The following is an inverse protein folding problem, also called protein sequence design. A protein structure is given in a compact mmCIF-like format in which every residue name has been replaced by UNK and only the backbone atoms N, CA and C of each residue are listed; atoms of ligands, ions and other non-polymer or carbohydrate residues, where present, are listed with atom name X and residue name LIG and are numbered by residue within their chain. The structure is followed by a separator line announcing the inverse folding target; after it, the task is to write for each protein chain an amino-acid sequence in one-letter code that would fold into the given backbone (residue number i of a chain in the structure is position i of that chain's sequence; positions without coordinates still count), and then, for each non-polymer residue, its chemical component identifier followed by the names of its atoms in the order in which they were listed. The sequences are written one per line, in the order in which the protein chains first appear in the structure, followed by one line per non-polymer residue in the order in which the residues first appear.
data_IF_844042132011
#
_entry.id   IF_844042132011
#
_cell.length_a   1.000
_cell.length_b   1.000
_cell.length_c   1.000
_cell.angle_alpha   90.00
_cell.angle_beta   90.00
_cell.angle_gamma   90.00
#
_symmetry.space_group_name_H-M   'P 1'
#
loop_
_entity.id
_entity.type
_entity.pdbx_description
1 polymer ?
#
# COMPACT_ATOMS: atom_id res chain seq x y z
N UNK A 1 -1.30 -24.62 -2.49
CA UNK A 1 -0.90 -24.04 -3.14
C UNK A 1 -0.84 -21.72 -3.38
N UNK A 2 -2.17 -21.41 -2.62
CA UNK A 2 -2.82 -20.66 -2.25
C UNK A 2 -2.14 -19.44 -1.27
N UNK A 3 -2.15 -20.42 -0.13
CA UNK A 3 -1.62 -19.10 1.04
C UNK A 3 -0.36 -18.45 0.83
N UNK A 4 1.05 -18.90 0.20
CA UNK A 4 2.11 -17.97 -0.05
C UNK A 4 1.95 -16.82 -0.89
N UNK A 5 1.04 -17.31 -1.96
CA UNK A 5 0.55 -16.23 -2.67
C UNK A 5 0.02 -14.47 -2.35
N UNK A 6 -0.89 -15.75 -0.95
CA UNK A 6 -1.54 -14.75 0.14
C UNK A 6 -0.53 -13.57 0.63
N UNK A 7 0.37 -13.91 1.20
CA UNK A 7 1.18 -13.30 2.11
C UNK A 7 2.04 -12.35 1.69
N UNK A 8 2.50 -13.09 0.06
CA UNK A 8 3.26 -11.70 -0.63
C UNK A 8 2.34 -10.80 -0.74
N UNK A 9 0.87 -10.40 -1.71
CA UNK A 9 0.64 -9.89 -2.19
C UNK A 9 -0.07 -9.22 -0.67
N UNK A 10 -0.49 -9.84 0.36
CA UNK A 10 -0.36 -8.91 1.60
C UNK A 10 0.86 -7.78 2.01
N UNK A 11 1.82 -8.49 1.35
CA UNK A 11 3.23 -7.87 1.85
C UNK A 11 3.33 -6.59 0.92
N UNK A 12 3.19 -6.87 -0.22
CA UNK A 12 3.24 -5.78 -1.64
C UNK A 12 2.03 -4.98 -1.37
N UNK A 13 0.85 -5.23 -0.99
CA UNK A 13 -0.43 -3.96 -0.69
C UNK A 13 0.16 -2.84 0.42
N UNK A 14 0.77 -3.51 1.44
CA UNK A 14 1.15 -3.03 2.42
C UNK A 14 2.34 -2.13 2.23
N UNK A 15 3.77 -2.73 1.99
CA UNK A 15 4.38 -1.19 1.34
C UNK A 15 4.13 -0.04 0.60
N UNK A 16 2.95 -0.74 -0.46
CA UNK A 16 2.33 0.10 -1.29
C UNK A 16 1.21 1.22 -0.47
N UNK A 17 0.73 1.17 0.64
CA UNK A 17 -0.40 2.03 1.40
C UNK A 17 0.78 2.49 2.29
N UNK A 18 1.99 1.96 3.06
CA UNK A 18 2.93 2.58 3.56
C UNK A 18 3.73 3.82 3.02
N UNK A 19 4.14 3.70 2.01
CA UNK A 19 4.64 4.57 0.67
C UNK A 19 4.41 5.86 0.83
N UNK A 20 2.48 6.00 1.18
CA UNK A 20 2.17 7.54 1.25
C UNK A 20 1.94 7.80 2.51
N UNK A 21 2.30 7.37 3.92
CA UNK A 21 2.10 7.52 4.56
C UNK A 21 3.80 8.87 5.25
N UNK A 22 3.43 9.48 5.94
CA UNK A 22 4.59 10.60 6.62
C UNK A 22 5.82 9.53 7.25
N UNK A 23 5.48 8.53 7.73
CA UNK A 23 6.15 7.26 8.38
C UNK A 23 7.05 6.63 7.31
N UNK A 24 7.10 6.92 6.12
CA UNK A 24 8.49 6.46 4.90
C UNK A 24 9.15 7.04 5.25
N UNK A 25 10.32 6.03 6.50
CA UNK A 25 11.58 6.93 7.10
C UNK A 25 12.65 6.23 6.92
N UNK A 26 12.80 6.02 5.59
CA UNK A 26 13.96 5.10 4.81
C UNK A 26 14.26 4.84 3.54
N UNK A 27 12.50 5.34 2.64
CA UNK A 27 12.05 5.41 1.29
C UNK A 27 12.01 7.32 1.27
N UNK A 28 12.18 7.65 0.15
CA UNK A 28 11.57 8.97 -0.26
C UNK A 28 9.83 8.80 0.19
N UNK A 29 9.60 9.98 0.66
CA UNK A 29 8.18 10.07 0.60
C UNK A 29 7.40 10.24 -0.78
N UNK A 30 6.36 9.30 -0.65
CA UNK A 30 5.58 8.79 -1.66
C UNK A 30 6.23 8.86 -2.94
N UNK A 31 7.74 7.98 -2.95
CA UNK A 31 8.43 7.27 -3.80
C UNK A 31 7.52 7.03 -5.15
N UNK A 32 7.05 5.87 -4.89
CA UNK A 32 5.62 5.31 -5.67
C UNK A 32 5.33 6.31 -6.95
N UNK A 33 4.48 7.61 -6.33
CA UNK A 33 4.38 8.50 -7.18
C UNK A 33 5.26 9.37 -8.13
N UNK A 34 6.76 9.20 -7.90
CA UNK A 34 8.14 10.08 -8.97
C UNK A 34 7.90 9.11 -9.96
N UNK A 35 7.66 7.48 -9.49
CA UNK A 35 7.92 6.26 -10.64
C UNK A 35 6.86 5.88 -11.30
N UNK A 36 5.27 6.99 -10.92
CA UNK A 36 3.87 6.77 -11.39
C UNK A 36 4.16 5.20 -11.60
N UNK A 37 4.15 4.27 -10.10
CA UNK A 37 3.56 3.79 -10.00
C UNK A 37 1.99 3.40 -9.84
N UNK A 38 1.27 2.89 -10.06
CA UNK A 38 -0.10 2.50 -9.75
C UNK A 38 -0.59 1.49 -8.59
N UNK A 39 0.00 1.93 -7.14
CA UNK A 39 0.14 1.48 -6.29
C UNK A 39 -1.51 1.47 -5.98
N UNK A 40 -1.04 0.10 -4.79
CA UNK A 40 -2.88 -0.50 -4.72
C UNK A 40 -3.77 0.71 -3.77
N UNK A 41 -3.84 1.58 -3.47
CA UNK A 41 -4.43 2.78 -3.06
C UNK A 41 -4.86 3.51 -4.25
N UNK A 42 -3.92 4.08 -5.22
CA UNK A 42 -4.86 4.71 -6.08
C UNK A 42 -5.69 4.02 -7.20
N UNK A 43 -5.17 2.71 -7.19
CA UNK A 43 -6.05 2.01 -8.12
C UNK A 43 -7.65 1.66 -7.62
N UNK A 44 -7.81 1.48 -6.40
CA UNK A 44 -8.94 1.40 -5.29
C UNK A 44 -10.03 2.93 -5.30
N UNK A 45 -9.01 4.04 -5.29
CA UNK A 45 -9.57 5.41 -5.72
C UNK A 45 -10.15 5.42 -6.63
N UNK A 46 -9.40 5.22 -7.62
CA UNK A 46 -9.99 5.15 -9.42
C UNK A 46 -10.92 4.40 -9.64
N UNK A 47 -10.71 3.41 -8.86
CA UNK A 47 -12.83 1.96 -9.16
C UNK A 47 -13.29 2.80 -8.54
N UNK A 48 -13.51 3.17 -7.33
CA UNK A 48 -14.85 4.01 -6.93
C UNK A 48 -14.91 5.18 -7.69
N UNK A 49 -14.03 6.37 -8.00
CA UNK A 49 -14.02 7.50 -8.63
C UNK A 49 -13.28 7.75 -9.92
N UNK A 50 -13.41 7.18 -10.83
CA UNK A 50 -13.23 6.97 -12.32
C UNK A 50 -12.31 8.49 -12.99
N UNK A 51 -13.11 9.46 -12.44
CA UNK A 51 -12.20 10.87 -12.36
C UNK A 51 -11.36 11.18 -11.92
N UNK A 52 -10.59 10.38 -11.64
CA UNK A 52 -9.18 10.33 -10.36
C UNK A 52 -8.03 9.97 -11.49
N UNK A 53 -8.64 8.94 -12.61
CA UNK A 53 -7.90 8.81 -13.27
C UNK A 53 -7.03 9.35 -14.46
N UNK A 54 -7.71 10.71 -14.50
CA UNK A 54 -7.41 11.62 -15.83
C UNK A 54 -6.02 12.65 -14.84
N UNK A 55 -6.74 13.10 -13.74
CA UNK A 55 -5.75 13.65 -12.70
C UNK A 55 -3.89 12.81 -12.21
N UNK A 56 -4.77 11.81 -12.23
CA UNK A 56 -3.19 10.58 -11.97
C UNK A 56 -2.68 10.87 -13.50
N UNK A 57 -2.85 10.62 -14.09
CA UNK A 57 -2.00 10.52 -15.38
C UNK A 57 -1.27 12.41 -15.76
N UNK A 58 -2.08 13.26 -15.54
CA UNK A 58 -1.81 14.37 -15.41
C UNK A 58 -0.18 14.82 -15.09
N UNK A 59 -0.35 14.10 -13.28
CA UNK A 59 0.70 14.28 -12.71
C UNK A 59 1.91 13.20 -12.85
N UNK A 60 1.26 11.79 -13.59
CA UNK A 60 2.79 11.20 -13.86
C UNK A 60 3.21 11.51 -15.52
N UNK A 61 2.16 11.98 -16.06
CA UNK A 61 2.91 13.03 -17.19
C UNK A 61 4.23 13.93 -17.35
N UNK A 62 3.97 14.74 -16.13
CA UNK A 62 5.25 15.55 -15.44
C UNK A 62 6.33 15.04 -15.55
N UNK A 63 6.87 13.64 -15.11
CA UNK A 63 7.92 13.22 -15.18
C UNK A 63 8.51 13.39 -16.46
N UNK A 64 9.75 13.74 -16.50
CA UNK A 64 11.08 13.88 -17.39
C UNK A 64 10.57 12.21 -18.28
N UNK A 65 10.47 12.67 -19.55
CA UNK A 65 9.94 11.69 -20.41
C UNK A 65 11.44 10.94 -21.08
N UNK A 66 12.59 11.59 -20.53
CA UNK A 66 13.53 10.67 -21.07
C UNK A 66 14.47 9.51 -20.09
N UNK A 67 14.21 8.74 -21.25
CA UNK A 67 14.73 6.93 -20.76
C UNK A 67 16.69 7.25 -20.12
N UNK A 68 17.13 8.80 -20.30
CA UNK A 68 18.01 9.11 -19.79
C UNK A 68 18.62 9.80 -18.84
N UNK A 69 17.71 10.48 -18.10
CA UNK A 69 17.35 11.09 -17.69
C UNK A 69 16.95 10.53 -16.02
N UNK A 70 17.56 11.06 -14.90
CA UNK A 70 16.87 10.48 -13.56
C UNK A 70 15.24 11.26 -13.23
N UNK A 71 14.44 10.45 -13.05
CA UNK A 71 12.97 11.14 -13.25
C UNK A 71 12.73 12.02 -12.37
N UNK A 72 12.74 13.05 -12.56
CA UNK A 72 13.10 14.18 -11.51
C UNK A 72 11.47 14.05 -10.13
N UNK A 73 12.00 14.05 -8.65
CA UNK A 73 11.40 13.61 -8.42
C UNK A 73 9.63 15.18 -8.43
N UNK A 74 8.70 14.29 -7.89
CA UNK A 74 7.38 15.26 -7.98
C UNK A 74 7.41 16.26 -6.92
N UNK A 75 7.01 17.47 -6.83
CA UNK A 75 7.16 18.50 -5.94
C UNK A 75 5.95 18.02 -4.58
N UNK A 76 6.49 18.43 -3.18
CA UNK A 76 5.69 18.26 -2.36
C UNK A 76 4.78 18.44 -2.61
N UNK A 77 4.02 19.50 -3.27
CA UNK A 77 2.71 19.64 -3.19
C UNK A 77 1.83 19.27 -3.75
N UNK A 78 2.63 18.67 -5.03
CA UNK A 78 1.47 17.64 -6.01
C UNK A 78 1.39 16.53 -5.05
N UNK A 79 2.62 16.11 -4.54
CA UNK A 79 2.03 14.26 -3.66
C UNK A 79 1.50 14.60 -2.52
N UNK A 80 1.52 15.74 -1.77
CA UNK A 80 0.18 16.10 -0.98
C UNK A 80 -1.14 16.44 -1.85
N UNK A 81 -1.13 17.08 -2.94
CA UNK A 81 -2.47 17.29 -3.57
C UNK A 81 -3.40 16.11 -3.91
N UNK A 82 -2.41 14.98 -4.34
CA UNK A 82 -2.71 13.88 -4.94
C UNK A 82 -3.52 13.34 -4.23
N UNK A 83 -2.37 12.93 -2.72
CA UNK A 83 -2.31 12.27 -1.45
C UNK A 83 -3.85 12.89 -1.05
N UNK A 84 -4.81 13.67 -1.11
CA UNK A 84 -5.57 14.42 -0.57
C UNK A 84 -6.67 13.75 -1.48
N UNK A 85 -6.34 13.71 -3.05
CA UNK A 85 -7.69 13.66 -3.89
C UNK A 85 -7.57 11.60 -3.86
N UNK A 86 -6.60 10.67 -3.23
CA UNK A 86 -6.34 9.15 -3.12
C UNK A 86 -7.57 9.36 -1.63
N UNK A 87 -7.44 10.15 -0.90
CA UNK A 87 -7.82 10.11 0.50
C UNK A 87 -9.52 10.23 0.47
N UNK A 88 -9.50 11.37 -0.27
CA UNK A 88 -11.27 11.38 -0.65
C UNK A 88 -11.77 10.77 -1.40
N UNK A 89 -11.25 9.79 -2.70
CA UNK A 89 -11.99 8.88 -2.78
C UNK A 89 -12.16 7.69 -2.23
N UNK A 90 -11.93 7.67 -0.88
CA UNK A 90 -11.50 6.46 -0.05
C UNK A 90 -10.59 5.11 -0.68
N UNK A 91 -9.50 5.48 -1.48
CA UNK A 91 -8.63 4.91 -1.49
C UNK A 91 -7.99 4.14 -0.43
N UNK A 92 -7.29 4.72 0.34
CA UNK A 92 -6.50 4.53 1.54
C UNK A 92 -7.39 3.76 2.40
N UNK A 93 -8.97 3.99 2.58
CA UNK A 93 -9.38 3.32 3.67
C UNK A 93 -10.23 2.15 2.98
N UNK A 94 -10.19 1.83 1.31
CA UNK A 94 -10.69 0.69 0.85
C UNK A 94 -9.59 -0.40 0.88
N UNK A 95 -8.01 0.11 1.25
CA UNK A 95 -6.55 -0.76 0.83
C UNK A 95 -6.71 -1.11 2.40
N UNK A 96 -6.61 -0.08 3.94
CA UNK A 96 -7.03 -1.01 5.30
C UNK A 96 -7.90 -1.66 5.12
N UNK A 97 -8.86 -1.39 4.60
CA UNK A 97 -10.19 -2.70 4.49
C UNK A 97 -9.61 -3.95 4.80
N UNK A 98 -9.11 -3.53 3.07
CA UNK A 98 -8.41 -5.07 2.35
C UNK A 98 -6.97 -5.53 3.05
N UNK A 99 -6.49 -4.75 3.20
CA UNK A 99 -5.00 -5.39 4.64
C UNK A 99 -5.66 -5.95 5.71
N UNK A 100 -6.34 -5.66 6.50
CA UNK A 100 -6.72 -6.60 7.37
C UNK A 100 -7.62 -7.75 7.33
N UNK A 101 -8.29 -7.48 6.52
CA UNK A 101 -9.20 -8.77 5.73
C UNK A 101 -7.99 -10.13 5.61
N UNK A 102 -6.78 -9.73 5.11
CA UNK A 102 -6.33 -10.51 4.00
C UNK A 102 -5.41 -10.87 5.60
N UNK A 103 -4.80 -10.09 6.51
CA UNK A 103 -4.45 -10.64 7.53
C UNK A 103 -4.85 -11.49 8.44
N UNK A 104 -5.95 -11.08 8.47
CA UNK A 104 -7.12 -12.33 9.10
C UNK A 104 -7.32 -13.65 8.28
N UNK A 105 -7.14 -13.78 7.52
CA UNK A 105 -7.03 -14.62 6.23
C UNK A 105 -6.09 -15.60 6.67
N UNK A 106 -4.57 -15.08 6.73
CA UNK A 106 -3.47 -15.19 6.79
C UNK A 106 -3.64 -16.05 8.16
N UNK A 107 -3.47 -15.29 9.15
CA UNK A 107 -3.70 -15.64 10.39
C UNK A 107 -4.49 -17.02 10.44
N UNK A 108 -5.91 -17.08 10.23
CA UNK A 108 -6.81 -18.63 9.96
C UNK A 108 -5.89 -19.74 9.29
N UNK A 109 -5.07 -19.14 7.99
CA UNK A 109 -4.14 -20.15 7.19
C UNK A 109 -3.22 -20.72 7.77
N UNK A 110 -2.49 -19.96 9.15
CA UNK A 110 -1.27 -20.58 9.86
C UNK A 110 -2.15 -21.29 11.12
N UNK A 111 -3.13 -21.26 11.31
CA UNK A 111 -3.78 -21.36 12.47
C UNK A 111 -4.26 -23.40 12.03
N UNK A 112 -4.91 -23.54 10.91
CA UNK A 112 -5.20 -24.37 10.06
C UNK A 112 -3.81 -25.61 9.78
N UNK A 113 -2.79 -24.47 9.77
CA UNK A 113 -1.17 -25.82 9.53
C UNK A 113 -0.78 -26.13 10.77
N UNK A 114 -1.09 -25.37 11.89
CA UNK A 114 -0.31 -25.60 12.80
C UNK A 114 -1.07 -27.00 13.79
N UNK A 115 -2.61 -26.67 13.58
CA UNK A 115 -3.94 -28.09 13.85
C UNK A 115 -3.57 -29.17 12.90
N UNK A 116 -2.75 -29.09 11.72
CA UNK A 116 -2.48 -30.40 10.68
C UNK A 116 -1.18 -30.64 11.15
N UNK A 117 -0.68 -29.80 11.66
CA UNK A 117 1.02 -30.39 12.12
C UNK A 117 1.36 -30.64 13.74
N UNK A 118 0.79 -30.94 14.22
CA UNK A 118 0.81 -30.70 15.88
C UNK A 118 1.24 -30.11 16.16
N UNK A 119 2.04 -28.80 15.71
CA UNK A 119 3.09 -28.26 16.01
C UNK A 119 2.63 -26.88 15.80
N UNK A 120 3.07 -26.13 16.73
CA UNK A 120 3.11 -24.40 16.51
C UNK A 120 4.05 -23.78 15.55
N UNK A 121 4.25 -22.81 15.03
CA UNK A 121 4.77 -22.25 13.80
C UNK A 121 5.60 -20.74 14.25
N UNK A 122 6.09 -20.54 15.87
CA UNK A 122 6.28 -19.10 16.69
C UNK A 122 7.05 -18.10 15.88
N UNK A 123 7.64 -18.74 14.57
CA UNK A 123 8.64 -17.81 13.86
C UNK A 123 7.33 -16.96 12.87
N UNK A 124 6.54 -17.71 11.97
CA UNK A 124 5.35 -16.85 11.25
C UNK A 124 4.63 -15.87 12.02
N UNK A 125 4.52 -16.65 13.30
CA UNK A 125 3.38 -15.55 14.13
C UNK A 125 4.01 -14.36 14.42
N UNK A 126 5.78 -14.49 14.70
CA UNK A 126 6.60 -13.63 14.91
C UNK A 126 6.54 -12.55 13.44
N UNK A 127 6.91 -13.20 12.57
CA UNK A 127 6.73 -12.16 10.97
C UNK A 127 5.13 -11.84 11.18
N UNK A 128 4.26 -12.47 11.55
CA UNK A 128 2.38 -11.55 11.10
C UNK A 128 2.42 -10.59 12.15
N UNK A 129 2.82 -10.80 13.35
CA UNK A 129 3.05 -9.48 14.40
C UNK A 129 3.73 -8.27 14.08
N UNK A 130 4.71 -8.72 13.34
CA UNK A 130 5.58 -7.29 12.77
C UNK A 130 5.34 -6.64 11.86
N UNK A 131 4.49 -7.40 11.11
CA UNK A 131 3.71 -7.01 9.68
C UNK A 131 2.25 -6.35 9.79
N UNK A 132 1.85 -6.26 11.31
CA UNK A 132 0.43 -6.23 11.95
C UNK A 132 0.32 -4.62 11.17
N UNK A 133 -1.31 -4.69 11.25
CA UNK A 133 -2.35 -3.63 10.40
C UNK A 133 -3.32 -2.95 11.78
N UNK A 134 -3.20 -4.12 13.33
CA UNK A 134 -3.89 -4.13 13.99
C UNK A 134 -3.29 -2.51 14.49
N UNK A 135 -3.47 -1.23 15.10
CA UNK A 135 -3.64 -0.14 15.31
C UNK A 135 -3.11 1.32 14.61
N UNK A 136 -3.28 0.77 13.59
CA UNK A 136 -3.22 1.97 12.27
C UNK A 136 -4.19 2.41 11.57
N UNK A 137 -5.48 2.61 12.26
CA UNK A 137 -6.76 3.38 12.42
C UNK A 137 -6.65 4.43 12.10
N UNK A 138 -5.25 5.11 11.60
CA UNK A 138 -4.84 7.32 11.62
C UNK A 138 -3.82 6.99 10.87
N UNK A 139 -3.09 6.18 10.12
CA UNK A 139 -1.74 6.69 9.57
C UNK A 139 -2.35 8.18 9.27
N UNK A 140 -1.81 9.44 9.92
CA UNK A 140 -1.58 10.45 9.02
C UNK A 140 -0.70 10.89 7.72
N UNK A 141 -1.39 10.76 6.64
CA UNK A 141 -1.06 10.88 4.97
C UNK A 141 -1.02 12.23 5.19
N UNK A 142 -1.42 13.08 5.99
CA UNK A 142 -1.09 14.79 6.42
C UNK A 142 -0.78 14.96 7.31
N UNK A 143 0.11 16.19 7.63
CA UNK A 143 0.13 17.34 8.73
C UNK A 143 -0.39 18.25 8.20
#
# INVERSE_FOLDING_TARGET
MDRVIKAVVFYQIRDDYLNFSAYASQKGFAEDMDEGKFSFPIVCGIEKHPELWGQILVVFRQRPASATAEAQPLSRKVKDHMIKCIASSGGFDHTLKRLKSMEHEIELGMVKIEEKSGQANSLLRLCLTALSMEGEEKICFLN
#
